data_IF_418582005582
#
_entry.id   IF_418582005582
#
_cell.length_a   1.000
_cell.length_b   1.000
_cell.length_c   1.000
_cell.angle_alpha   90.00
_cell.angle_beta   90.00
_cell.angle_gamma   90.00
#
_symmetry.space_group_name_H-M   'P 1'
#
loop_
_entity.id
_entity.type
_entity.pdbx_description
1 polymer ?
#
# COMPACT_ATOMS: atom_id res chain seq x y z
N UNK A 1 -7.82 32.20 -21.03
CA UNK A 1 -6.83 32.11 -20.34
C UNK A 1 -6.54 30.34 -20.03
N UNK A 2 -5.48 30.07 -20.97
CA UNK A 2 -5.11 28.38 -20.87
C UNK A 2 -3.87 27.56 -20.50
N UNK A 3 -3.17 27.92 -19.46
CA UNK A 3 -1.93 27.72 -18.55
C UNK A 3 -2.36 26.67 -17.22
N UNK A 4 -2.27 25.32 -17.65
CA UNK A 4 -2.09 24.44 -16.53
C UNK A 4 -0.62 23.77 -16.13
N UNK A 5 -0.26 24.03 -14.90
CA UNK A 5 1.32 23.94 -14.62
C UNK A 5 2.03 24.74 -15.90
N UNK A 6 2.73 23.78 -16.04
CA UNK A 6 4.08 24.51 -17.22
C UNK A 6 3.40 24.23 -18.83
N UNK A 7 2.49 23.73 -18.65
CA UNK A 7 1.52 24.00 -20.14
C UNK A 7 0.63 24.99 -20.57
N UNK A 8 0.75 25.57 -22.15
CA UNK A 8 0.00 26.79 -22.84
C UNK A 8 -0.27 25.80 -23.67
N UNK A 9 -2.28 26.30 -23.26
CA UNK A 9 -2.81 26.03 -24.58
C UNK A 9 -3.31 27.10 -25.45
N UNK A 10 -3.43 26.94 -26.85
CA UNK A 10 -4.42 27.89 -27.63
C UNK A 10 -5.69 28.02 -27.02
N UNK A 11 -6.24 29.20 -26.98
CA UNK A 11 -7.71 29.24 -26.64
C UNK A 11 -8.26 29.08 -27.47
N UNK A 12 -8.04 29.48 -28.99
CA UNK A 12 -9.05 29.37 -30.02
C UNK A 12 -9.42 27.71 -30.50
N UNK A 13 -7.99 27.33 -30.75
CA UNK A 13 -7.90 25.90 -31.23
C UNK A 13 -7.51 24.79 -30.21
N UNK A 14 -7.54 25.11 -28.62
CA UNK A 14 -6.93 24.28 -27.96
C UNK A 14 -5.78 23.14 -28.16
N UNK A 15 -4.78 23.34 -29.29
CA UNK A 15 -3.70 22.95 -29.17
C UNK A 15 -2.29 23.22 -28.27
N UNK A 16 -1.74 22.40 -27.73
CA UNK A 16 -0.36 22.66 -27.16
C UNK A 16 0.66 23.89 -27.67
N UNK A 17 0.58 24.81 -27.23
CA UNK A 17 1.77 25.63 -27.84
C UNK A 17 2.73 25.32 -26.83
N UNK A 18 4.41 24.95 -28.02
CA UNK A 18 5.22 24.78 -28.17
C UNK A 18 6.13 26.13 -26.83
N UNK A 19 7.31 25.71 -25.44
CA UNK A 19 7.56 26.50 -24.81
C UNK A 19 8.43 26.92 -25.41
N UNK A 20 8.84 28.49 -25.30
CA UNK A 20 10.04 28.91 -25.85
C UNK A 20 11.30 29.04 -25.42
N UNK A 21 12.18 28.50 -25.67
CA UNK A 21 13.60 28.00 -25.51
C UNK A 21 14.37 29.15 -24.89
N UNK A 22 13.92 30.76 -24.91
CA UNK A 22 14.26 31.79 -24.53
C UNK A 22 13.89 32.95 -24.26
N UNK A 23 14.06 33.71 -23.40
CA UNK A 23 13.94 34.81 -22.78
C UNK A 23 12.30 35.11 -22.39
N UNK A 24 12.21 35.71 -21.35
CA UNK A 24 10.74 36.71 -20.52
C UNK A 24 10.16 37.70 -21.67
N UNK A 25 9.05 37.50 -22.27
CA UNK A 25 7.72 37.31 -22.70
C UNK A 25 7.77 37.30 -24.39
N UNK A 26 8.17 36.11 -25.08
CA UNK A 26 8.01 35.69 -26.28
C UNK A 26 6.20 35.27 -26.57
N UNK A 27 6.18 35.43 -27.56
CA UNK A 27 4.40 35.06 -27.90
C UNK A 27 4.64 34.19 -28.55
N UNK A 28 3.87 33.20 -28.15
CA UNK A 28 3.71 31.78 -29.11
C UNK A 28 3.00 32.07 -30.01
N UNK A 29 2.98 31.82 -31.26
CA UNK A 29 2.48 31.95 -32.37
C UNK A 29 1.59 30.31 -32.79
N UNK A 30 0.42 29.52 -32.26
CA UNK A 30 -0.04 28.59 -32.98
C UNK A 30 0.11 28.06 -34.26
N UNK A 31 1.28 27.10 -34.45
CA UNK A 31 0.61 26.10 -35.88
C UNK A 31 -0.36 26.06 -36.50
N UNK A 32 -1.57 25.56 -35.40
CA UNK A 32 -2.82 25.23 -36.42
C UNK A 32 -3.33 26.38 -36.75
N UNK A 33 -3.40 27.52 -35.66
CA UNK A 33 -4.76 28.32 -36.36
C UNK A 33 -4.36 29.91 -36.20
N UNK A 34 -2.26 30.19 -36.10
CA UNK A 34 -1.95 31.65 -36.64
C UNK A 34 -1.96 32.75 -35.18
N UNK A 35 -2.77 31.69 -33.90
CA UNK A 35 -2.99 32.66 -33.14
C UNK A 35 -2.00 33.03 -32.28
N UNK A 36 -1.84 34.42 -31.55
CA UNK A 36 -0.73 34.85 -30.62
C UNK A 36 -1.35 34.65 -29.56
N UNK A 37 -0.29 33.76 -28.94
CA UNK A 37 -0.33 33.80 -27.36
C UNK A 37 0.61 34.25 -26.40
N UNK A 38 -0.40 34.77 -25.31
CA UNK A 38 1.17 35.32 -24.38
C UNK A 38 2.04 33.68 -24.03
N UNK A 39 2.66 33.60 -23.61
CA UNK A 39 3.55 32.84 -22.99
C UNK A 39 3.21 33.04 -21.29
N UNK A 40 2.58 32.01 -20.43
CA UNK A 40 2.12 32.08 -19.53
C UNK A 40 3.22 30.62 -18.64
N UNK A 41 3.85 30.34 -19.23
CA UNK A 41 4.44 28.80 -18.67
C UNK A 41 5.58 29.01 -17.88
N UNK A 42 5.65 30.42 -17.10
CA UNK A 42 6.52 30.66 -15.99
C UNK A 42 6.87 30.17 -14.62
N UNK A 43 5.09 29.27 -14.33
CA UNK A 43 4.64 29.19 -13.29
C UNK A 43 5.80 27.52 -12.58
N UNK A 44 6.48 28.04 -11.21
CA UNK A 44 7.11 26.93 -10.71
C UNK A 44 6.11 25.58 -10.51
N UNK A 45 6.73 24.61 -10.82
CA UNK A 45 6.01 22.94 -10.56
C UNK A 45 6.66 22.68 -9.66
N UNK A 46 6.41 22.03 -8.12
CA UNK A 46 6.86 21.44 -7.51
C UNK A 46 6.52 20.37 -7.13
N UNK A 47 7.26 19.10 -7.77
CA UNK A 47 7.02 17.50 -7.14
C UNK A 47 7.47 17.49 -6.33
N UNK A 48 6.80 16.64 -5.46
CA UNK A 48 6.92 15.52 -4.34
C UNK A 48 7.09 13.93 -4.55
N UNK A 49 8.35 13.48 -4.08
CA UNK A 49 8.01 12.14 -4.20
C UNK A 49 6.81 11.33 -3.69
N UNK A 50 6.74 10.19 -3.97
CA UNK A 50 4.84 9.54 -3.78
C UNK A 50 5.92 8.95 -1.99
N UNK A 51 4.53 8.98 -1.27
CA UNK A 51 5.21 8.33 0.38
C UNK A 51 5.72 6.60 0.24
N UNK A 52 5.33 6.36 -0.71
CA UNK A 52 5.55 4.72 -1.10
C UNK A 52 7.38 4.54 -1.82
N UNK A 53 7.69 5.40 -2.43
CA UNK A 53 8.75 5.88 -3.50
C UNK A 53 10.44 4.92 -2.94
N UNK A 54 10.04 5.05 -1.53
CA UNK A 54 11.19 4.52 -0.91
C UNK A 54 10.87 4.05 0.60
N UNK A 55 10.40 2.66 0.70
CA UNK A 55 10.06 1.68 1.49
C UNK A 55 11.50 1.65 2.22
N UNK A 56 11.25 1.89 3.60
CA UNK A 56 12.27 1.56 4.80
C UNK A 56 11.71 1.28 6.19
N UNK A 57 12.08 0.78 7.32
CA UNK A 57 11.63 0.67 8.27
C UNK A 57 11.68 1.56 9.32
N UNK A 58 12.36 2.70 8.90
CA UNK A 58 12.38 4.45 9.48
C UNK A 58 10.67 4.56 8.75
N UNK A 59 10.52 4.59 7.66
CA UNK A 59 9.59 4.79 7.18
C UNK A 59 8.19 4.72 7.41
N UNK A 60 8.31 2.91 8.00
CA UNK A 60 7.31 2.36 8.89
C UNK A 60 6.90 3.01 9.70
N UNK A 61 7.76 3.38 10.64
CA UNK A 61 7.50 3.55 11.67
C UNK A 61 6.74 4.74 11.84
N UNK A 62 6.93 5.58 10.86
CA UNK A 62 6.17 6.87 10.81
C UNK A 62 5.10 6.46 9.93
N UNK A 63 4.36 5.66 9.39
CA UNK A 63 2.63 5.59 9.03
C UNK A 63 2.31 5.53 10.06
N UNK A 64 1.30 6.28 9.68
CA UNK A 64 -0.10 6.47 10.78
C UNK A 64 -0.90 4.46 10.85
N UNK A 65 -0.87 3.95 9.46
CA UNK A 65 -1.13 2.82 9.12
C UNK A 65 0.03 1.60 10.08
N UNK A 66 0.24 1.05 11.10
CA UNK A 66 0.18 -0.18 11.56
C UNK A 66 0.39 -1.40 10.43
N UNK A 67 1.30 -1.83 10.15
CA UNK A 67 0.82 -3.33 9.56
C UNK A 67 1.18 -4.22 10.34
N UNK A 68 -0.02 -4.61 10.38
CA UNK A 68 0.09 -6.20 11.79
C UNK A 68 0.79 -7.39 10.58
N UNK A 69 1.56 -8.07 11.26
CA UNK A 69 2.19 -9.23 10.87
C UNK A 69 1.33 -10.35 11.51
N UNK A 70 1.60 -11.82 10.78
CA UNK A 70 0.79 -12.69 11.05
C UNK A 70 0.58 -13.22 12.70
N UNK A 71 1.68 -12.74 12.74
CA UNK A 71 2.06 -13.12 14.61
C UNK A 71 1.33 -11.91 15.52
N UNK A 72 0.85 -11.25 15.09
CA UNK A 72 -0.13 -9.98 15.80
C UNK A 72 -1.58 -10.77 15.61
N UNK A 73 -2.04 -11.51 14.99
CA UNK A 73 -2.98 -12.07 14.78
C UNK A 73 -3.00 -12.96 15.44
N UNK A 74 -3.51 -13.08 16.55
CA UNK A 74 -3.61 -14.68 18.09
C UNK A 74 -4.72 -14.95 17.62
N UNK A 75 -5.28 -15.59 16.47
CA UNK A 75 -6.34 -16.42 16.08
C UNK A 75 -6.33 -17.24 17.10
N UNK A 76 -5.64 -18.12 17.75
CA UNK A 76 -5.44 -19.48 18.67
C UNK A 76 -6.65 -19.26 19.88
N UNK A 77 -7.81 -20.22 19.68
CA UNK A 77 -8.67 -19.71 20.71
C UNK A 77 -7.74 -20.84 22.47
N UNK A 78 -8.54 -21.13 23.39
CA UNK A 78 -7.83 -21.91 24.69
C UNK A 78 -9.11 -22.61 25.00
N UNK A 79 -8.26 -23.61 25.42
CA UNK A 79 -9.16 -25.08 25.49
C UNK A 79 -8.89 -25.89 26.92
N UNK A 80 -9.59 -26.23 28.16
CA UNK A 80 -9.16 -26.90 28.60
C UNK A 80 -8.58 -28.65 28.39
N UNK A 81 -7.31 -28.38 28.02
CA UNK A 81 -6.65 -29.85 27.34
C UNK A 81 -5.47 -29.84 28.69
N UNK A 82 -4.98 -30.58 28.81
CA UNK A 82 -3.84 -31.00 29.73
C UNK A 82 -2.81 -31.27 29.29
N UNK A 83 -1.68 -30.58 29.34
CA UNK A 83 -0.50 -30.80 28.11
C UNK A 83 0.18 -32.04 28.91
N UNK A 84 0.32 -32.91 28.10
CA UNK A 84 1.11 -34.51 28.44
C UNK A 84 2.77 -33.91 29.04
N UNK A 85 3.34 -33.04 28.34
CA UNK A 85 4.63 -32.49 28.70
C UNK A 85 4.85 -31.99 30.40
N UNK A 86 3.83 -31.39 29.95
CA UNK A 86 4.47 -30.18 31.88
C UNK A 86 2.90 -29.99 32.26
N UNK A 87 1.95 -30.95 32.13
CA UNK A 87 0.74 -30.89 32.90
C UNK A 87 -0.23 -29.88 32.80
N UNK A 88 -0.11 -28.58 32.21
CA UNK A 88 -0.72 -27.03 31.86
C UNK A 88 -2.22 -28.06 31.63
N UNK A 89 -3.30 -27.28 32.48
CA UNK A 89 -4.56 -27.46 32.24
C UNK A 89 -5.53 -26.97 30.75
N UNK A 90 -4.61 -25.79 30.27
CA UNK A 90 -5.19 -24.83 29.23
C UNK A 90 -4.20 -24.87 28.27
N UNK A 91 -4.56 -24.77 27.22
CA UNK A 91 -3.78 -25.12 25.73
C UNK A 91 -4.24 -23.79 24.70
N UNK A 92 -3.62 -23.57 23.90
CA UNK A 92 -4.05 -22.58 22.53
C UNK A 92 -4.49 -23.74 21.47
N UNK A 93 -5.38 -23.42 20.89
CA UNK A 93 -5.66 -25.00 19.78
C UNK A 93 -5.83 -23.76 18.63
N UNK A 94 -5.92 -24.12 17.20
CA UNK A 94 -6.70 -24.05 16.20
C UNK A 94 -6.84 -24.89 15.33
N UNK A 95 -8.17 -24.46 14.60
CA UNK A 95 -8.70 -25.92 13.57
C UNK A 95 -8.02 -25.95 11.65
N UNK A 96 -7.79 -26.97 11.77
CA UNK A 96 -7.61 -26.47 9.85
C UNK A 96 -8.03 -28.27 9.39
N UNK A 97 -8.91 -27.56 8.12
CA UNK A 97 -9.43 -29.11 7.55
C UNK A 97 -8.22 -29.58 6.41
N UNK A 98 -7.21 -30.16 6.84
CA UNK A 98 -5.95 -31.04 5.79
C UNK A 98 -6.86 -31.92 5.09
N UNK A 99 -8.18 -32.68 4.82
CA UNK A 99 -8.49 -33.79 4.02
C UNK A 99 -9.82 -33.18 3.65
N UNK A 100 -10.29 -34.28 2.68
CA UNK A 100 -11.65 -34.27 2.58
C UNK A 100 -12.63 -33.61 3.23
N UNK A 101 -13.72 -33.07 2.59
CA UNK A 101 -14.73 -32.46 3.38
C UNK A 101 -15.29 -33.63 4.30
N UNK A 102 -15.45 -35.34 3.75
CA UNK A 102 -16.11 -36.22 4.57
C UNK A 102 -15.44 -36.87 5.56
N UNK A 103 -14.39 -36.03 6.22
CA UNK A 103 -13.39 -36.39 7.05
C UNK A 103 -13.45 -34.92 8.27
N UNK A 104 -13.70 -35.41 9.37
CA UNK A 104 -13.41 -34.12 10.47
C UNK A 104 -11.91 -32.96 10.59
N UNK A 105 -12.02 -32.13 10.93
CA UNK A 105 -11.39 -31.04 10.87
C UNK A 105 -9.94 -31.00 11.92
N UNK A 106 -8.74 -31.25 11.27
CA UNK A 106 -7.57 -31.45 12.53
C UNK A 106 -7.19 -30.25 13.03
N UNK A 107 -7.28 -31.01 14.59
CA UNK A 107 -6.89 -30.09 15.77
C UNK A 107 -5.64 -29.87 16.13
N UNK A 108 -5.06 -28.63 15.99
CA UNK A 108 -3.87 -28.44 16.30
C UNK A 108 -3.84 -27.61 17.66
N UNK A 109 -3.00 -28.11 18.79
CA UNK A 109 -2.71 -27.64 20.17
C UNK A 109 -1.24 -27.28 20.30
N UNK A 110 -1.37 -26.19 20.69
CA UNK A 110 0.10 -25.38 21.43
C UNK A 110 -0.26 -24.73 23.18
N UNK A 111 1.00 -25.97 23.57
CA UNK A 111 0.68 -25.41 24.91
C UNK A 111 2.13 -24.16 25.32
N UNK A 112 0.99 -23.41 25.99
CA UNK A 112 1.60 -21.90 26.64
C UNK A 112 2.49 -21.97 27.44
N UNK A 113 2.82 -22.86 28.54
CA UNK A 113 3.90 -23.41 29.04
C UNK A 113 5.85 -23.90 28.85
N UNK A 114 5.02 -24.93 28.03
CA UNK A 114 6.18 -25.83 27.49
C UNK A 114 6.47 -25.52 25.93
N UNK A 115 5.74 -24.75 25.23
CA UNK A 115 5.74 -24.83 23.62
C UNK A 115 5.81 -26.05 22.95
N UNK A 116 4.79 -27.09 23.83
CA UNK A 116 4.85 -28.22 22.76
C UNK A 116 3.50 -27.93 22.25
N UNK A 117 3.71 -28.86 21.02
CA UNK A 117 2.50 -28.92 19.55
C UNK A 117 2.31 -30.34 19.18
N UNK A 118 1.15 -30.82 19.23
CA UNK A 118 0.83 -31.79 19.05
C UNK A 118 -0.52 -31.61 18.00
N UNK A 119 -0.92 -32.56 17.65
CA UNK A 119 -2.38 -32.90 16.54
C UNK A 119 -3.63 -34.18 17.14
N UNK A 120 -4.89 -33.38 16.93
CA UNK A 120 -5.42 -34.55 16.89
C UNK A 120 -6.21 -34.32 16.07
N UNK A 121 -6.80 -35.35 15.15
CA UNK A 121 -7.44 -35.50 13.93
C UNK A 121 -8.87 -36.41 14.62
N UNK A 122 -9.69 -35.86 13.89
CA UNK A 122 -11.57 -35.95 14.50
C UNK A 122 -11.94 -36.87 13.45
#
# INVERSE_FOLDING_TARGET
MSAIGSLVFCPDCGTLLDRSSGLQKTTLTCDVCGAKCKDTSSKTIVTHSKPSAFPSSLRAKRSEVQTLTEEDHQTDARIKETCEKCGKEEVRYYTLQLRSADEGSTVFYTCDGCGHKWNTNN
#
